data_IF_076580015319
#
_entry.id   IF_076580015319
#
_cell.length_a   1.000
_cell.length_b   1.000
_cell.length_c   1.000
_cell.angle_alpha   90.00
_cell.angle_beta   90.00
_cell.angle_gamma   90.00
#
_symmetry.space_group_name_H-M   'P 1'
#
loop_
_entity.id
_entity.type
_entity.pdbx_description
1 polymer ?
#
# COMPACT_ATOMS: atom_id res chain seq x y z
N UNK A 1 68.83 -22.55 44.26
CA UNK A 1 69.91 -23.40 44.19
C UNK A 1 70.97 -23.66 45.55
N UNK A 2 71.51 -24.71 45.67
CA UNK A 2 72.44 -24.99 46.69
C UNK A 2 73.63 -24.98 46.22
N UNK A 3 74.83 -24.39 46.66
CA UNK A 3 75.79 -24.49 46.20
C UNK A 3 76.66 -22.94 45.65
N UNK A 4 76.96 -22.14 46.58
CA UNK A 4 78.12 -21.10 46.46
C UNK A 4 79.52 -22.52 46.29
N UNK A 5 80.65 -21.52 45.25
CA UNK A 5 81.74 -21.81 45.75
C UNK A 5 82.70 -20.70 44.79
N UNK A 6 83.12 -19.58 45.23
CA UNK A 6 83.47 -18.18 44.91
C UNK A 6 85.12 -18.42 44.36
N UNK A 7 85.89 -17.88 43.93
CA UNK A 7 87.46 -17.90 44.01
C UNK A 7 88.38 -18.04 42.79
N UNK A 8 88.92 -17.94 41.89
CA UNK A 8 90.05 -16.42 41.87
C UNK A 8 90.27 -16.12 40.31
N UNK A 9 90.04 -14.83 39.62
CA UNK A 9 92.02 -14.12 39.44
C UNK A 9 91.46 -13.18 38.28
N UNK A 10 91.42 -12.03 38.95
CA UNK A 10 92.21 -10.59 38.82
C UNK A 10 92.75 -10.23 37.14
N UNK A 11 92.61 -9.31 36.41
CA UNK A 11 93.17 -9.26 34.94
C UNK A 11 92.53 -7.99 34.83
N UNK A 12 93.08 -6.65 35.13
CA UNK A 12 92.57 -5.85 34.89
C UNK A 12 92.50 -4.88 33.46
N UNK A 13 92.12 -3.75 33.10
CA UNK A 13 92.11 -2.69 31.99
C UNK A 13 91.62 -1.62 32.63
N UNK A 14 92.15 -0.35 32.84
CA UNK A 14 91.86 1.03 32.45
C UNK A 14 91.01 2.20 32.00
N UNK A 15 90.65 2.67 33.41
CA UNK A 15 89.41 4.16 32.72
C UNK A 15 89.71 4.86 31.31
N UNK A 16 89.03 4.96 31.23
CA UNK A 16 88.70 6.60 30.94
C UNK A 16 87.41 7.14 29.86
N UNK A 17 87.49 8.30 30.82
CA UNK A 17 85.77 8.67 30.45
C UNK A 17 86.11 9.67 29.23
N UNK A 18 85.38 9.65 28.01
CA UNK A 18 85.21 10.30 27.35
C UNK A 18 83.58 10.97 26.69
N UNK A 19 82.98 12.32 26.62
CA UNK A 19 81.45 12.13 26.73
C UNK A 19 81.61 12.57 24.75
N UNK A 20 80.89 11.75 24.11
CA UNK A 20 80.54 13.08 22.78
C UNK A 20 78.89 12.81 22.96
N UNK A 21 78.73 14.46 23.03
CA UNK A 21 77.52 14.74 22.57
C UNK A 21 76.76 14.08 21.69
N UNK A 22 75.59 14.41 21.60
CA UNK A 22 74.32 14.16 20.25
C UNK A 22 73.85 15.20 19.36
N UNK A 23 74.71 15.36 18.59
CA UNK A 23 74.71 16.91 17.43
C UNK A 23 72.75 16.69 17.44
N UNK A 24 71.79 16.97 18.04
CA UNK A 24 70.41 17.62 17.56
C UNK A 24 70.64 18.70 16.81
N UNK A 25 70.38 18.31 15.66
CA UNK A 25 70.80 19.80 14.48
C UNK A 25 68.96 20.40 14.63
N UNK A 26 69.31 21.54 15.28
CA UNK A 26 67.66 22.43 15.20
C UNK A 26 67.40 22.63 13.86
N UNK A 27 66.96 21.80 13.40
CA UNK A 27 66.03 22.06 11.96
C UNK A 27 65.27 23.66 12.15
N UNK A 28 66.08 24.55 11.33
CA UNK A 28 65.46 25.76 11.18
C UNK A 28 63.85 25.96 10.11
N UNK A 29 63.22 26.17 11.02
CA UNK A 29 61.92 26.40 10.39
C UNK A 29 61.80 28.04 9.74
N UNK A 30 60.47 28.11 8.84
CA UNK A 30 60.48 29.46 8.16
C UNK A 30 59.66 29.90 9.40
N UNK A 31 59.61 31.63 9.40
CA UNK A 31 58.98 32.14 9.96
C UNK A 31 57.11 31.63 9.68
N UNK A 32 56.29 31.73 10.60
CA UNK A 32 54.85 31.42 10.10
C UNK A 32 54.38 32.55 8.89
N UNK A 33 53.96 32.19 7.82
CA UNK A 33 52.88 32.66 7.25
C UNK A 33 51.83 33.14 8.24
N UNK A 34 51.01 34.66 7.55
CA UNK A 34 50.42 35.46 8.05
C UNK A 34 49.16 34.75 8.32
N UNK A 35 48.64 33.41 7.67
CA UNK A 35 47.36 32.91 7.66
C UNK A 35 47.33 31.45 8.70
N UNK A 36 49.06 31.35 9.47
CA UNK A 36 48.88 30.53 9.85
C UNK A 36 48.51 31.19 11.29
N UNK A 37 48.42 32.66 11.92
CA UNK A 37 48.62 33.15 12.82
C UNK A 37 47.13 33.68 12.83
N UNK A 38 46.66 34.11 11.70
CA UNK A 38 45.28 34.93 11.67
C UNK A 38 44.52 34.58 10.29
N UNK A 39 43.11 33.79 10.69
CA UNK A 39 42.22 33.31 9.53
C UNK A 39 42.33 34.30 8.72
N UNK A 40 42.33 34.17 7.05
CA UNK A 40 41.98 35.14 6.53
C UNK A 40 40.30 34.82 6.75
N UNK A 41 40.05 36.39 6.12
CA UNK A 41 38.13 36.73 5.28
C UNK A 41 38.58 37.11 4.28
N UNK A 42 37.59 36.65 2.80
CA UNK A 42 37.25 37.02 2.01
C UNK A 42 35.73 37.06 1.82
N UNK A 43 34.84 37.74 0.89
CA UNK A 43 33.96 37.72 0.62
C UNK A 43 33.95 37.11 -0.93
N UNK A 44 35.07 36.83 -1.57
CA UNK A 44 35.03 36.21 -3.01
C UNK A 44 35.27 34.95 -3.03
N UNK A 45 35.78 34.40 -1.50
CA UNK A 45 36.46 33.40 -1.47
C UNK A 45 35.68 32.35 -0.26
N UNK A 46 35.54 31.42 -0.66
CA UNK A 46 35.44 30.09 0.94
C UNK A 46 36.92 30.19 1.07
N UNK A 47 37.20 29.83 2.55
CA UNK A 47 38.57 30.05 2.98
C UNK A 47 38.32 28.28 3.58
N UNK A 48 39.43 27.38 3.82
CA UNK A 48 39.51 26.36 4.32
C UNK A 48 41.22 26.42 5.14
N UNK A 49 40.99 26.61 6.93
CA UNK A 49 42.21 26.73 6.91
C UNK A 49 42.48 25.72 7.78
N UNK A 50 43.81 24.27 7.89
CA UNK A 50 43.52 23.95 9.58
C UNK A 50 44.86 23.19 9.69
N UNK A 51 45.13 22.63 10.71
CA UNK A 51 46.58 22.12 11.41
C UNK A 51 46.07 20.33 11.45
N UNK A 52 47.25 19.82 11.45
CA UNK A 52 46.95 18.27 12.26
C UNK A 52 48.79 18.53 12.99
N UNK A 53 48.34 17.99 13.99
CA UNK A 53 50.04 17.57 14.93
C UNK A 53 50.74 16.43 14.36
N UNK A 54 52.03 16.21 14.25
CA UNK A 54 52.68 15.18 13.56
C UNK A 54 53.23 14.01 15.40
N UNK A 55 52.51 14.49 16.41
CA UNK A 55 52.62 13.43 17.66
C UNK A 55 51.58 12.61 17.47
N UNK A 56 50.29 13.24 16.56
CA UNK A 56 49.18 12.29 16.71
C UNK A 56 49.56 11.65 15.46
N UNK A 57 49.35 12.05 14.29
CA UNK A 57 49.37 11.70 13.10
C UNK A 57 50.28 10.97 12.66
N UNK A 58 51.89 11.49 12.84
CA UNK A 58 52.97 10.78 12.38
C UNK A 58 52.99 11.33 10.94
N UNK A 59 53.41 10.50 10.09
CA UNK A 59 53.58 10.75 8.62
C UNK A 59 52.19 11.30 7.82
N UNK A 60 51.04 10.82 8.17
CA UNK A 60 49.87 11.24 8.12
C UNK A 60 49.13 12.86 8.67
N UNK A 61 50.51 13.51 9.07
CA UNK A 61 49.81 14.70 9.40
C UNK A 61 49.69 15.79 8.55
N UNK A 62 50.55 15.41 7.40
CA UNK A 62 50.03 16.25 5.84
C UNK A 62 48.62 15.99 5.58
N UNK A 63 48.89 14.70 5.00
CA UNK A 63 47.34 14.14 4.48
C UNK A 63 46.04 14.45 5.19
N UNK A 64 46.01 14.32 6.95
CA UNK A 64 45.11 14.92 7.56
C UNK A 64 44.90 17.16 7.70
N UNK A 65 46.03 16.95 8.21
CA UNK A 65 45.58 18.72 7.67
C UNK A 65 44.97 19.29 6.31
N UNK A 66 45.05 18.50 4.83
CA UNK A 66 44.99 18.98 3.90
C UNK A 66 43.26 18.94 4.07
N UNK A 67 42.53 17.17 4.53
CA UNK A 67 41.19 16.63 4.77
C UNK A 67 40.75 17.60 5.58
N UNK A 68 41.49 18.14 6.83
CA UNK A 68 40.79 19.30 7.80
C UNK A 68 40.57 20.49 7.37
N UNK A 69 41.26 21.25 6.19
CA UNK A 69 41.18 21.87 5.63
C UNK A 69 40.13 21.86 4.89
N UNK A 70 40.09 21.14 3.94
CA UNK A 70 38.88 21.03 2.98
C UNK A 70 37.68 20.91 4.00
N UNK A 71 36.86 20.31 4.80
CA UNK A 71 36.63 20.11 5.81
C UNK A 71 35.84 21.17 6.06
N UNK A 72 36.86 22.06 6.80
CA UNK A 72 36.33 23.70 7.31
C UNK A 72 35.82 24.47 6.23
N UNK A 73 36.48 24.53 5.12
CA UNK A 73 36.08 24.76 3.44
C UNK A 73 34.23 24.05 3.30
N UNK A 74 34.44 23.23 3.32
CA UNK A 74 33.05 22.64 3.20
C UNK A 74 31.94 23.11 4.32
N UNK A 75 32.57 23.23 5.66
CA UNK A 75 31.98 23.35 7.08
C UNK A 75 31.12 25.20 6.69
N UNK A 76 31.82 25.81 6.05
CA UNK A 76 31.96 27.41 5.73
C UNK A 76 30.79 27.52 4.37
N UNK A 77 30.72 26.37 3.49
CA UNK A 77 29.88 27.03 2.45
C UNK A 77 28.20 25.85 3.04
N UNK A 78 28.42 25.20 3.80
CA UNK A 78 26.98 24.45 4.93
C UNK A 78 26.41 25.88 5.58
N UNK A 79 27.41 26.66 5.93
CA UNK A 79 26.49 27.40 6.58
C UNK A 79 25.89 28.94 5.77
N UNK A 80 26.98 28.97 5.06
CA UNK A 80 26.65 30.11 3.74
C UNK A 80 24.80 29.97 3.33
N UNK A 81 25.15 28.34 2.40
CA UNK A 81 24.04 27.88 1.78
C UNK A 81 22.74 28.05 2.84
N UNK A 82 22.81 27.38 4.19
CA UNK A 82 21.96 27.49 4.93
C UNK A 82 21.17 28.64 5.07
N UNK A 83 22.28 29.56 5.56
CA UNK A 83 21.84 31.26 5.64
C UNK A 83 20.98 31.95 4.75
N UNK A 84 21.15 31.29 3.19
CA UNK A 84 20.75 32.01 2.28
C UNK A 84 19.49 31.22 1.40
N UNK A 85 19.26 29.87 2.12
CA UNK A 85 17.98 29.33 1.77
C UNK A 85 16.82 29.72 2.48
N UNK A 86 16.02 31.07 1.59
CA UNK A 86 14.37 30.97 1.59
C UNK A 86 13.69 31.02 0.84
N UNK A 87 14.44 30.10 -0.68
CA UNK A 87 12.88 30.02 -1.49
C UNK A 87 12.54 28.47 -1.00
N UNK A 88 11.22 27.67 -0.57
CA UNK A 88 10.26 27.22 -0.92
C UNK A 88 9.43 27.05 -2.07
N UNK A 89 9.63 26.63 -2.81
CA UNK A 89 8.68 26.74 -3.79
C UNK A 89 6.92 26.02 -3.37
N UNK A 90 6.02 26.51 -3.35
CA UNK A 90 4.55 26.14 -2.59
C UNK A 90 4.48 24.93 -2.86
N UNK A 91 4.69 24.46 -4.14
CA UNK A 91 4.23 22.95 -4.65
C UNK A 91 4.73 22.03 -3.67
N UNK A 92 6.08 21.71 -3.56
CA UNK A 92 6.95 21.13 -2.87
C UNK A 92 7.39 21.07 -1.06
N UNK A 93 6.56 22.11 -0.82
CA UNK A 93 6.24 22.22 0.56
C UNK A 93 6.74 21.66 1.67
N UNK A 94 7.64 21.28 2.72
CA UNK A 94 7.63 20.72 3.40
C UNK A 94 8.93 19.88 3.18
N UNK A 95 8.33 19.05 1.70
CA UNK A 95 9.75 17.82 1.36
C UNK A 95 11.15 18.34 0.45
N UNK A 96 10.58 19.28 -0.29
CA UNK A 96 11.82 19.66 -0.66
C UNK A 96 12.73 20.52 0.33
N UNK A 97 11.87 21.16 1.47
CA UNK A 97 13.04 21.89 2.54
C UNK A 97 13.22 20.65 3.13
N UNK A 98 12.91 19.01 3.87
CA UNK A 98 13.33 18.49 4.19
C UNK A 98 14.83 17.78 3.44
N UNK A 99 14.50 17.42 1.94
CA UNK A 99 15.40 17.09 1.82
C UNK A 99 16.85 18.22 1.16
N UNK A 100 16.03 19.24 1.26
CA UNK A 100 17.76 20.21 0.86
C UNK A 100 18.56 20.58 2.25
N UNK A 101 17.89 20.32 3.45
CA UNK A 101 18.59 20.28 4.82
C UNK A 101 19.75 19.42 4.78
N UNK A 102 18.77 17.67 4.72
CA UNK A 102 19.52 16.29 4.32
C UNK A 102 20.55 16.69 3.34
N UNK A 103 20.25 16.93 2.58
CA UNK A 103 21.57 17.26 1.61
C UNK A 103 22.71 18.18 1.47
N UNK A 104 22.54 19.36 2.50
CA UNK A 104 23.33 20.09 2.71
C UNK A 104 24.25 19.83 4.30
N UNK A 105 23.42 18.79 4.88
CA UNK A 105 24.20 18.43 5.77
C UNK A 105 25.19 16.98 5.72
N UNK A 106 24.83 16.29 4.10
CA UNK A 106 25.26 14.90 4.06
C UNK A 106 26.43 15.31 2.71
N UNK A 107 26.69 16.71 2.46
CA UNK A 107 27.69 17.01 1.25
C UNK A 107 28.96 16.98 2.07
N UNK A 108 30.08 16.46 1.35
CA UNK A 108 30.93 15.72 1.90
C UNK A 108 32.30 16.94 1.59
N UNK A 109 33.30 16.70 1.79
CA UNK A 109 34.71 17.76 1.76
C UNK A 109 34.71 16.52 0.51
N UNK A 110 35.06 15.45 -0.20
CA UNK A 110 35.10 15.05 -1.56
C UNK A 110 34.60 15.77 -2.74
N UNK A 111 33.01 16.37 -2.28
CA UNK A 111 32.43 16.54 -3.74
C UNK A 111 32.92 18.27 -4.27
N UNK A 112 33.80 18.93 -3.32
CA UNK A 112 34.33 20.28 -3.58
C UNK A 112 35.59 20.13 -4.75
N UNK A 113 35.34 21.07 -5.53
CA UNK A 113 35.55 20.84 -6.60
C UNK A 113 36.45 22.33 -7.14
N UNK A 114 37.12 22.68 -7.90
CA UNK A 114 38.14 23.70 -8.41
C UNK A 114 38.61 24.67 -7.20
N UNK A 115 38.78 24.03 -6.11
CA UNK A 115 39.76 24.83 -4.94
C UNK A 115 41.13 24.59 -5.27
N UNK A 116 41.92 25.65 -4.76
CA UNK A 116 43.09 25.79 -4.88
C UNK A 116 43.81 25.57 -3.87
N UNK A 117 45.08 25.07 -3.90
CA UNK A 117 45.93 24.96 -2.48
C UNK A 117 46.95 26.72 -2.84
N UNK A 118 46.45 27.06 -2.20
CA UNK A 118 47.20 28.40 -1.66
C UNK A 118 48.72 28.55 -0.40
N UNK A 119 48.78 27.37 0.25
CA UNK A 119 50.39 27.41 0.98
C UNK A 119 50.11 25.83 1.94
N UNK A 120 51.16 25.74 2.22
CA UNK A 120 51.65 24.49 3.29
C UNK A 120 52.61 25.24 4.55
N UNK A 121 52.08 25.02 5.49
CA UNK A 121 53.23 25.46 6.59
C UNK A 121 53.73 24.23 7.36
N UNK A 122 54.85 24.23 8.00
CA UNK A 122 55.29 23.00 8.50
C UNK A 122 56.19 23.19 9.92
N UNK A 123 55.87 23.26 11.20
CA UNK A 123 57.03 23.50 12.29
C UNK A 123 56.83 22.24 12.88
N UNK A 124 57.85 22.08 14.36
CA UNK A 124 58.25 21.12 14.70
C UNK A 124 57.19 20.38 15.50
N UNK A 125 55.58 20.74 15.64
CA UNK A 125 54.83 20.02 16.05
C UNK A 125 53.39 19.54 15.06
N UNK A 126 52.86 20.52 14.13
CA UNK A 126 51.88 20.65 13.37
C UNK A 126 51.97 20.64 11.80
N UNK A 127 51.05 20.11 10.92
CA UNK A 127 51.42 20.27 9.52
C UNK A 127 49.73 21.65 9.46
N UNK A 128 50.31 22.42 8.84
CA UNK A 128 49.28 23.54 8.38
C UNK A 128 48.46 23.38 7.06
N UNK A 129 47.67 23.62 6.17
CA UNK A 129 47.39 23.34 5.05
C UNK A 129 45.98 24.71 4.97
N UNK A 130 46.57 25.51 3.60
CA UNK A 130 45.33 26.42 3.17
C UNK A 130 45.00 26.61 1.79
N UNK A 131 43.79 26.24 2.05
CA UNK A 131 43.10 26.06 0.28
C UNK A 131 41.88 27.26 0.44
N UNK A 132 41.64 27.94 -0.91
CA UNK A 132 40.59 28.31 -1.53
C UNK A 132 39.70 28.22 -2.18
N UNK A 133 38.39 28.58 -2.42
CA UNK A 133 37.56 28.42 -3.32
C UNK A 133 36.70 29.36 -3.70
N UNK A 134 36.67 30.16 -5.25
CA UNK A 134 36.14 31.52 -5.72
C UNK A 134 34.72 30.89 -5.47
N UNK A 135 33.91 31.57 -5.05
CA UNK A 135 32.38 32.07 -4.44
C UNK A 135 31.94 31.57 -5.85
N UNK A 136 32.37 32.66 -7.03
CA UNK A 136 31.70 32.45 -8.54
C UNK A 136 32.14 31.48 -8.95
N UNK A 137 33.40 30.70 -9.25
CA UNK A 137 33.33 29.33 -9.51
C UNK A 137 32.86 28.27 -9.07
N UNK A 138 32.74 28.09 -7.84
CA UNK A 138 31.75 27.04 -6.71
C UNK A 138 30.38 27.39 -7.48
N UNK A 139 29.41 28.74 -7.87
CA UNK A 139 28.07 28.76 -8.23
C UNK A 139 28.17 28.53 -10.07
N UNK A 140 28.70 28.69 -10.51
CA UNK A 140 29.22 28.27 -11.97
C UNK A 140 28.92 26.93 -11.70
N UNK A 141 29.79 25.77 -11.31
CA UNK A 141 30.03 24.21 -11.38
C UNK A 141 28.57 23.73 -10.83
N UNK A 142 28.29 24.74 -9.88
CA UNK A 142 26.74 24.01 -9.40
C UNK A 142 25.83 23.86 -10.57
N UNK A 143 25.63 25.53 -11.47
CA UNK A 143 25.23 25.78 -12.35
C UNK A 143 25.28 24.87 -13.16
N UNK A 144 26.39 24.34 -13.73
CA UNK A 144 26.75 23.30 -14.83
C UNK A 144 25.87 22.11 -14.32
N UNK A 145 26.17 21.39 -13.13
CA UNK A 145 25.99 20.28 -12.85
C UNK A 145 23.94 20.52 -12.96
N UNK A 146 23.96 21.30 -12.52
CA UNK A 146 22.14 21.55 -12.28
C UNK A 146 21.48 21.59 -13.88
N UNK A 147 21.73 22.42 -14.63
CA UNK A 147 21.54 21.98 -15.93
C UNK A 147 22.03 20.97 -16.88
N UNK A 148 23.22 20.05 -16.45
CA UNK A 148 22.99 18.92 -16.67
C UNK A 148 22.48 17.44 -16.33
N UNK A 149 21.73 17.86 -15.26
CA UNK A 149 20.35 17.56 -14.74
C UNK A 149 19.25 17.67 -15.33
N UNK A 150 18.66 19.03 -15.26
CA UNK A 150 17.38 19.64 -16.20
C UNK A 150 17.99 18.70 -17.30
N UNK A 151 18.77 18.66 -18.41
CA UNK A 151 18.93 17.99 -19.05
C UNK A 151 18.27 16.72 -19.50
N UNK A 152 18.49 16.44 -18.65
CA UNK A 152 18.22 14.77 -18.84
C UNK A 152 16.42 14.67 -18.05
N UNK A 153 16.58 15.08 -17.16
CA UNK A 153 15.10 15.46 -16.57
C UNK A 153 14.29 15.88 -17.75
N UNK A 154 14.31 16.97 -18.87
CA UNK A 154 14.16 17.21 -20.00
C UNK A 154 13.55 16.31 -21.02
N UNK A 155 14.78 15.03 -20.94
CA UNK A 155 14.63 14.31 -21.86
C UNK A 155 13.42 13.30 -21.84
N UNK A 156 13.74 12.96 -20.70
CA UNK A 156 12.44 12.41 -19.12
C UNK A 156 11.10 12.86 -19.72
N UNK A 157 10.70 13.96 -19.21
CA UNK A 157 9.88 14.94 -19.66
C UNK A 157 8.92 14.81 -21.51
N UNK A 158 9.96 14.99 -22.15
CA UNK A 158 9.25 14.67 -23.68
C UNK A 158 9.30 13.22 -24.09
N UNK A 159 10.03 11.86 -22.98
CA UNK A 159 9.46 10.89 -23.74
C UNK A 159 8.07 10.22 -22.61
N UNK A 160 7.76 11.10 -21.66
CA UNK A 160 6.83 10.70 -21.52
C UNK A 160 5.41 11.25 -21.87
N UNK A 161 5.63 12.43 -22.33
CA UNK A 161 4.36 13.66 -23.18
C UNK A 161 4.58 12.65 -24.25
N UNK A 162 4.95 12.31 -25.10
CA UNK A 162 4.91 11.05 -26.29
C UNK A 162 4.35 9.99 -25.62
N UNK A 163 4.93 9.63 -24.58
CA UNK A 163 3.90 8.21 -23.86
C UNK A 163 2.72 8.49 -23.64
N UNK A 164 2.40 9.62 -23.04
CA UNK A 164 0.92 10.15 -23.09
C UNK A 164 -0.10 10.29 -24.27
N UNK A 165 0.57 10.80 -25.55
CA UNK A 165 -0.26 10.79 -26.15
C UNK A 165 -0.43 9.43 -27.08
N UNK A 166 0.69 8.42 -27.46
CA UNK A 166 0.34 7.26 -27.54
C UNK A 166 -0.83 6.69 -26.55
N UNK A 167 -0.96 6.91 -25.63
CA UNK A 167 -1.73 5.92 -24.44
C UNK A 167 -1.26 4.75 -24.08
N UNK A 168 0.25 5.37 -24.08
CA UNK A 168 0.74 4.62 -22.79
C UNK A 168 1.57 4.79 -21.84
N UNK A 169 -0.35 4.63 -20.57
CA UNK A 169 0.00 5.16 -19.61
C UNK A 169 1.09 4.79 -18.25
N UNK A 170 0.77 3.87 -18.26
CA UNK A 170 1.92 3.32 -16.93
C UNK A 170 3.81 3.98 -17.56
N UNK A 171 3.79 3.94 -18.98
CA UNK A 171 5.00 4.54 -19.36
C UNK A 171 5.45 6.17 -19.34
N UNK A 172 3.99 6.60 -19.48
CA UNK A 172 4.27 7.99 -19.43
C UNK A 172 4.42 8.38 -18.19
N UNK A 173 3.56 7.59 -16.97
CA UNK A 173 3.72 7.78 -15.49
C UNK A 173 5.61 7.28 -15.48
N UNK A 174 6.12 6.50 -15.48
CA UNK A 174 7.34 6.16 -15.44
C UNK A 174 8.30 7.38 -15.56
N UNK A 175 8.34 8.09 -16.91
CA UNK A 175 9.23 8.95 -17.46
C UNK A 175 8.75 10.06 -16.58
N UNK A 176 7.74 10.37 -15.96
CA UNK A 176 7.37 11.74 -15.45
C UNK A 176 7.96 11.86 -14.42
N UNK A 177 7.83 10.43 -13.51
CA UNK A 177 8.50 10.16 -12.15
C UNK A 177 9.74 10.06 -12.45
N UNK A 178 10.52 9.81 -13.54
CA UNK A 178 12.12 9.78 -13.41
C UNK A 178 12.42 11.10 -13.61
N UNK A 179 12.10 11.93 -14.45
CA UNK A 179 12.14 13.40 -14.90
C UNK A 179 12.20 13.95 -13.57
N UNK A 180 11.09 14.17 -12.29
CA UNK A 180 11.35 14.35 -11.19
C UNK A 180 12.33 14.05 -9.95
N UNK A 181 12.73 12.69 -10.24
CA UNK A 181 13.91 11.94 -9.22
C UNK A 181 15.07 12.87 -9.97
N UNK A 182 15.42 13.26 -11.37
CA UNK A 182 16.41 13.32 -11.82
C UNK A 182 17.19 14.51 -11.19
N UNK A 183 15.97 15.53 -10.88
CA UNK A 183 16.24 16.97 -10.08
C UNK A 183 15.77 16.76 -8.62
N UNK A 184 16.03 15.96 -8.10
CA UNK A 184 15.32 15.70 -6.83
C UNK A 184 16.37 16.56 -5.38
N UNK A 185 17.88 16.88 -6.35
CA UNK A 185 19.13 17.71 -5.33
C UNK A 185 18.78 18.84 -5.71
N UNK A 186 17.54 19.37 -6.63
CA UNK A 186 16.95 21.02 -7.06
C UNK A 186 15.69 21.16 -6.44
N UNK A 187 14.54 20.40 -5.93
CA UNK A 187 13.24 20.67 -5.73
C UNK A 187 13.06 21.51 -5.12
N UNK A 188 13.92 22.44 -4.17
CA UNK A 188 13.46 23.64 -3.72
C UNK A 188 14.07 24.62 -4.52
N UNK A 189 14.50 24.49 -5.83
CA UNK A 189 14.74 25.89 -6.48
C UNK A 189 13.78 25.72 -7.98
N UNK A 190 14.01 26.57 -8.53
CA UNK A 190 13.76 27.04 -10.03
C UNK A 190 14.35 25.96 -11.00
N UNK A 191 13.20 25.63 -11.88
CA UNK A 191 14.15 24.49 -12.49
C UNK A 191 13.80 24.58 -14.15
N UNK A 192 13.71 26.00 -14.57
CA UNK A 192 13.75 26.37 -15.85
C UNK A 192 14.68 25.58 -16.82
N UNK A 193 13.76 25.11 -17.48
CA UNK A 193 14.43 24.57 -19.18
C UNK A 193 13.86 24.66 -20.68
N UNK A 194 14.67 25.12 -21.41
CA UNK A 194 14.56 25.72 -22.38
C UNK A 194 13.48 24.30 -23.11
N UNK A 195 12.44 24.00 -23.48
CA UNK A 195 11.48 22.73 -24.08
C UNK A 195 11.52 23.59 -25.80
N UNK A 196 11.74 22.44 -26.54
CA UNK A 196 11.28 22.88 -27.75
C UNK A 196 10.03 23.89 -28.23
N UNK A 197 8.91 23.92 -26.99
CA UNK A 197 7.87 24.87 -27.06
C UNK A 197 8.18 26.41 -26.48
N UNK A 198 8.69 26.47 -25.53
CA UNK A 198 9.29 27.62 -24.64
C UNK A 198 9.87 27.00 -23.75
N UNK A 199 10.36 27.97 -22.29
CA UNK A 199 10.83 27.73 -21.65
C UNK A 199 9.68 27.03 -20.47
N UNK A 200 10.31 26.13 -19.48
CA UNK A 200 9.25 25.49 -18.57
C UNK A 200 9.69 25.08 -17.42
N UNK A 201 9.38 25.12 -16.18
CA UNK A 201 9.83 24.37 -14.71
C UNK A 201 9.62 23.22 -15.25
N UNK A 202 10.21 22.16 -15.29
CA UNK A 202 10.58 20.80 -15.29
C UNK A 202 9.90 19.85 -13.86
N UNK A 203 9.92 20.47 -12.77
CA UNK A 203 9.65 20.12 -11.87
C UNK A 203 8.18 20.15 -11.50
N UNK A 204 7.68 21.06 -11.83
CA UNK A 204 6.19 21.80 -12.43
C UNK A 204 5.48 20.62 -13.48
N UNK A 205 5.85 21.02 -14.67
CA UNK A 205 5.67 20.16 -15.98
C UNK A 205 5.28 18.65 -14.92
N UNK A 206 5.93 17.92 -14.99
CA UNK A 206 6.58 16.57 -14.74
C UNK A 206 4.92 16.36 -13.30
N UNK A 207 4.95 16.68 -12.47
CA UNK A 207 4.33 16.62 -11.72
C UNK A 207 2.67 16.99 -12.24
N UNK A 208 2.61 18.25 -12.82
CA UNK A 208 1.30 18.63 -13.84
C UNK A 208 1.38 17.07 -14.98
N UNK A 209 2.05 16.96 -14.99
CA UNK A 209 1.82 15.84 -15.74
C UNK A 209 1.58 14.40 -15.69
N UNK A 210 2.05 14.14 -14.25
CA UNK A 210 1.54 13.24 -13.78
C UNK A 210 -0.21 13.02 -13.68
N UNK A 211 -0.53 14.43 -12.75
CA UNK A 211 -1.66 14.59 -12.52
C UNK A 211 -2.67 14.50 -13.78
N UNK A 212 -2.41 15.27 -14.68
CA UNK A 212 -2.99 15.03 -16.39
C UNK A 212 -3.35 13.40 -16.41
N UNK A 213 -1.99 12.89 -16.71
CA UNK A 213 -2.22 11.34 -16.65
C UNK A 213 -3.48 10.36 -16.10
N UNK A 214 -3.45 10.81 -14.65
CA UNK A 214 -4.66 10.77 -13.77
C UNK A 214 -6.11 10.98 -13.90
N UNK A 215 -6.33 11.93 -14.37
CA UNK A 215 -7.38 12.62 -14.45
C UNK A 215 -7.87 12.53 -16.06
N UNK A 216 -7.21 11.80 -16.78
CA UNK A 216 -7.41 11.53 -18.02
C UNK A 216 -7.96 10.08 -18.25
N UNK A 217 -7.27 9.48 -16.83
CA UNK A 217 -8.21 7.65 -17.02
C UNK A 217 -9.33 8.21 -16.54
N UNK A 218 -10.29 7.04 -16.91
CA UNK A 218 -11.58 7.22 -16.32
C UNK A 218 -11.90 5.66 -16.54
N UNK A 219 -12.98 4.98 -15.17
CA UNK A 219 -13.52 3.90 -15.84
C UNK A 219 -14.51 4.00 -16.06
N UNK A 220 -14.98 2.85 -16.30
CA UNK A 220 -16.91 2.28 -16.45
C UNK A 220 -17.20 1.15 -16.43
N UNK A 221 -18.34 1.01 -15.25
CA UNK A 221 -18.71 -0.33 -15.43
C UNK A 221 -20.09 -0.77 -16.67
N UNK A 222 -20.15 -1.80 -16.77
CA UNK A 222 -21.41 -1.99 -17.77
C UNK A 222 -22.75 -2.01 -17.53
N UNK A 223 -22.69 -2.09 -15.86
CA UNK A 223 -23.99 -1.88 -15.31
C UNK A 223 -23.44 -0.95 -14.03
N UNK A 224 -25.10 -0.14 -13.79
CA UNK A 224 -24.78 1.09 -12.50
C UNK A 224 -25.20 0.27 -11.30
N UNK A 225 -26.17 -0.87 -11.60
CA UNK A 225 -26.20 -2.36 -10.01
C UNK A 225 -26.19 -3.22 -10.82
N UNK A 226 -25.30 -4.22 -10.03
CA UNK A 226 -25.29 -5.70 -9.99
C UNK A 226 -26.69 -6.27 -9.33
N UNK A 227 -27.14 -6.78 -10.24
CA UNK A 227 -28.84 -7.86 -9.77
C UNK A 227 -28.54 -9.01 -9.82
N UNK A 228 -28.12 -9.67 -8.52
CA UNK A 228 -27.92 -11.22 -8.80
C UNK A 228 -28.82 -12.21 -7.56
N UNK A 229 -29.59 -12.88 -8.13
CA UNK A 229 -30.54 -13.74 -7.64
C UNK A 229 -30.45 -15.29 -7.42
N UNK A 230 -31.55 -16.07 -7.20
CA UNK A 230 -31.24 -17.74 -6.73
C UNK A 230 -30.85 -18.27 -8.22
N UNK A 231 -31.73 -17.86 -9.32
CA UNK A 231 -31.51 -18.49 -10.18
C UNK A 231 -29.95 -18.80 -10.87
N UNK A 232 -29.39 -17.18 -10.69
CA UNK A 232 -27.42 -17.33 -10.78
C UNK A 232 -26.94 -17.92 -9.84
N UNK A 233 -27.35 -18.50 -8.66
CA UNK A 233 -26.83 -18.76 -7.27
C UNK A 233 -26.21 -17.65 -6.91
N UNK A 234 -26.56 -16.29 -6.67
CA UNK A 234 -26.41 -15.22 -6.25
C UNK A 234 -24.74 -14.96 -6.81
N UNK A 235 -24.31 -15.23 -8.19
CA UNK A 235 -23.07 -15.32 -8.66
C UNK A 235 -23.11 -14.27 -9.88
N UNK A 236 -22.06 -13.67 -10.67
CA UNK A 236 -22.65 -12.90 -11.93
C UNK A 236 -21.10 -12.58 -12.22
N UNK A 237 -21.06 -11.71 -13.45
CA UNK A 237 -19.80 -11.18 -13.70
C UNK A 237 -20.53 -9.23 -13.64
N UNK A 238 -19.05 -8.65 -13.63
CA UNK A 238 -18.98 -6.87 -13.70
C UNK A 238 -17.78 -6.83 -14.60
N UNK A 239 -17.96 -6.45 -15.67
CA UNK A 239 -17.19 -5.92 -17.00
C UNK A 239 -17.10 -4.48 -16.22
N UNK A 240 -15.87 -3.98 -16.44
CA UNK A 240 -14.76 -2.63 -16.06
C UNK A 240 -14.04 -1.94 -17.39
N UNK A 241 -14.58 -1.34 -17.81
CA UNK A 241 -13.62 -0.65 -19.09
C UNK A 241 -12.79 0.59 -18.88
N UNK A 242 -11.15 0.26 -18.58
CA UNK A 242 -10.65 1.46 -18.44
C UNK A 242 -10.49 2.24 -19.62
N UNK A 243 -10.62 3.57 -19.86
CA UNK A 243 -10.30 4.37 -20.94
C UNK A 243 -8.98 5.85 -20.12
N UNK A 244 -8.14 6.30 -21.32
CA UNK A 244 -7.57 7.39 -21.30
C UNK A 244 -7.57 8.30 -22.44
N UNK A 245 -7.73 9.57 -22.33
CA UNK A 245 -8.56 10.41 -22.58
C UNK A 245 -9.51 9.88 -23.85
N UNK A 246 -10.51 9.47 -23.43
CA UNK A 246 -11.82 8.88 -23.91
C UNK A 246 -11.41 7.93 -24.84
N UNK A 247 -10.01 6.92 -25.05
CA UNK A 247 -9.81 5.96 -25.63
C UNK A 247 -9.81 4.89 -24.88
N UNK A 248 -9.57 3.66 -25.64
CA UNK A 248 -9.41 2.07 -24.69
C UNK A 248 -7.87 2.09 -23.53
N UNK A 249 -8.00 2.14 -23.15
CA UNK A 249 -6.68 1.90 -22.12
C UNK A 249 -6.50 0.92 -21.89
N UNK A 250 -5.33 -0.12 -22.27
CA UNK A 250 -4.66 -1.41 -22.11
C UNK A 250 -3.90 -1.56 -20.73
N UNK A 251 -3.75 -2.74 -20.53
CA UNK A 251 -2.60 -3.07 -19.03
C UNK A 251 -2.76 -2.41 -18.26
N UNK A 252 -4.01 -1.65 -17.83
CA UNK A 252 -4.11 -0.65 -16.49
C UNK A 252 -4.54 -2.01 -15.75
N UNK A 253 -4.13 -1.78 -14.40
CA UNK A 253 -4.22 -2.64 -13.11
C UNK A 253 -5.65 -1.56 -12.69
N UNK A 254 -6.96 -2.59 -12.69
CA UNK A 254 -7.88 -2.06 -11.74
C UNK A 254 -8.13 -2.90 -10.59
N UNK A 255 -7.94 -2.91 -9.03
CA UNK A 255 -8.28 -3.25 -8.18
C UNK A 255 -10.33 -3.39 -7.57
N UNK A 256 -10.22 -4.37 -7.47
CA UNK A 256 -11.57 -4.61 -7.24
C UNK A 256 -11.51 -4.74 -5.36
N UNK A 257 -13.33 -4.49 -5.12
CA UNK A 257 -13.50 -5.19 -3.57
C UNK A 257 -14.99 -4.70 -3.29
N UNK A 258 -15.45 -5.91 -2.74
CA UNK A 258 -16.73 -6.02 -2.46
C UNK A 258 -17.16 -6.74 -1.33
N UNK A 259 -17.85 -6.06 -0.37
CA UNK A 259 -18.47 -6.97 0.51
C UNK A 259 -19.51 -7.92 0.39
N UNK A 260 -18.90 -9.14 0.79
CA UNK A 260 -19.61 -10.43 0.31
C UNK A 260 -19.96 -11.29 1.87
N UNK A 261 -20.12 -10.51 3.17
CA UNK A 261 -20.11 -10.62 4.50
C UNK A 261 -19.10 -10.39 5.51
N UNK A 262 -18.49 -11.14 6.12
CA UNK A 262 -17.89 -10.73 7.43
C UNK A 262 -16.06 -9.62 7.41
N UNK A 263 -15.71 -10.88 5.89
CA UNK A 263 -14.68 -10.77 4.31
C UNK A 263 -14.86 -10.40 4.13
N UNK A 264 -14.38 -9.36 2.91
CA UNK A 264 -14.51 -8.73 1.75
C UNK A 264 -13.57 -9.46 0.78
N UNK A 265 -14.14 -9.22 -0.62
CA UNK A 265 -13.17 -9.85 -1.54
C UNK A 265 -12.59 -9.18 -2.54
N UNK A 266 -11.21 -9.18 -2.58
CA UNK A 266 -10.16 -8.28 -3.63
C UNK A 266 -9.55 -9.15 -4.68
N UNK A 267 -10.01 -8.51 -5.40
CA UNK A 267 -9.43 -8.82 -6.58
C UNK A 267 -8.20 -7.48 -7.84
N UNK A 268 -6.85 -8.18 -8.29
CA UNK A 268 -6.53 -7.11 -9.03
C UNK A 268 -6.40 -7.80 -10.57
N UNK A 269 -7.04 -7.28 -11.50
CA UNK A 269 -6.89 -7.60 -12.90
C UNK A 269 -6.53 -6.32 -13.86
N UNK A 270 -5.76 -6.56 -14.92
CA UNK A 270 -5.62 -5.94 -15.74
C UNK A 270 -5.98 -5.81 -17.15
N UNK A 271 -6.27 -4.48 -17.33
CA UNK A 271 -7.05 -4.43 -18.99
C UNK A 271 -6.86 -4.73 -19.93
N UNK A 272 -7.43 -5.15 -21.19
CA UNK A 272 -6.64 -6.42 -22.76
C UNK A 272 -6.58 -5.12 -23.56
N UNK A 273 -6.46 -5.00 -24.40
CA UNK A 273 -6.49 -4.15 -25.88
C UNK A 273 -7.48 -3.36 -25.95
N UNK A 274 -8.62 -4.40 -25.64
CA UNK A 274 -9.89 -3.10 -25.57
C UNK A 274 -10.13 -2.63 -24.08
N UNK A 275 -9.59 -2.42 -23.40
CA UNK A 275 -9.65 -1.58 -22.53
C UNK A 275 -10.41 -2.37 -21.15
N UNK A 276 -10.77 -3.49 -21.25
CA UNK A 276 -11.70 -4.11 -20.53
C UNK A 276 -11.25 -5.15 -19.30
N UNK A 277 -11.35 -5.60 -18.18
CA UNK A 277 -11.50 -6.41 -17.85
C UNK A 277 -12.98 -6.86 -17.17
N UNK A 278 -12.48 -8.07 -16.38
CA UNK A 278 -14.15 -8.80 -15.60
C UNK A 278 -13.81 -9.58 -14.61
N UNK A 279 -14.75 -8.80 -13.61
CA UNK A 279 -14.50 -9.76 -12.44
C UNK A 279 -16.23 -10.50 -12.01
N UNK A 280 -15.66 -11.56 -11.35
CA UNK A 280 -16.10 -12.39 -10.93
C UNK A 280 -16.81 -12.15 -9.45
N UNK A 281 -17.88 -12.17 -9.58
CA UNK A 281 -18.92 -11.70 -7.97
C UNK A 281 -19.88 -12.65 -7.64
N UNK A 282 -19.33 -13.41 -6.36
CA UNK A 282 -20.31 -14.29 -5.85
C UNK A 282 -19.72 -14.63 -4.26
N UNK A 283 -20.20 -15.95 -3.41
CA UNK A 283 -19.81 -16.29 -2.62
C UNK A 283 -20.34 -15.58 -1.49
N UNK A 284 -21.01 -14.95 -1.52
CA UNK A 284 -22.12 -13.99 -0.32
C UNK A 284 -22.31 -15.15 1.03
N UNK A 285 -22.01 -14.86 2.34
CA UNK A 285 -22.49 -15.30 3.61
C UNK A 285 -23.57 -14.97 3.18
N UNK A 286 -24.53 -16.38 4.09
CA UNK A 286 -26.13 -16.16 4.40
C UNK A 286 -26.73 -14.92 5.14
N UNK A 287 -27.87 -14.74 4.29
CA UNK A 287 -28.60 -13.72 5.12
C UNK A 287 -27.91 -11.89 4.64
N UNK A 288 -27.19 -12.29 3.93
CA UNK A 288 -27.06 -10.67 3.41
C UNK A 288 -27.42 -10.78 2.56
N UNK A 289 -28.59 -9.00 2.02
CA UNK A 289 -29.49 -8.75 1.11
C UNK A 289 -28.66 -7.55 -0.30
N UNK A 290 -27.81 -7.17 0.30
CA UNK A 290 -27.04 -5.91 -0.41
C UNK A 290 -25.55 -5.91 -0.27
N UNK A 291 -24.74 -5.67 -1.18
CA UNK A 291 -23.49 -5.29 -1.05
C UNK A 291 -23.25 -3.93 -1.89
N UNK A 292 -21.20 -3.89 -2.04
CA UNK A 292 -21.60 -2.76 -2.98
C UNK A 292 -20.05 -3.30 -3.99
N UNK A 293 -19.64 -3.43 -4.63
CA UNK A 293 -18.91 -3.36 -5.36
C UNK A 293 -17.78 -2.23 -5.89
N UNK A 294 -16.50 -1.85 -5.56
CA UNK A 294 -15.59 -0.75 -5.32
C UNK A 294 -14.64 -1.16 -6.68
N UNK A 295 -14.34 -0.13 -7.99
CA UNK A 295 -13.42 -0.57 -8.71
C UNK A 295 -12.47 0.67 -8.15
N UNK A 296 -11.03 0.65 -8.32
CA UNK A 296 -10.18 1.47 -8.40
C UNK A 296 -9.01 1.15 -9.16
N UNK A 297 -8.49 2.84 -10.01
CA UNK A 297 -7.40 2.16 -10.08
C UNK A 297 -6.18 2.66 -9.02
N UNK A 298 -4.96 2.23 -8.34
CA UNK A 298 -4.35 2.32 -7.30
C UNK A 298 -3.21 2.91 -7.90
N UNK A 299 -2.54 4.01 -7.34
CA UNK A 299 -0.96 5.09 -7.44
C UNK A 299 -0.23 3.76 -7.75
N UNK A 300 -0.02 2.79 -6.81
CA UNK A 300 1.46 1.89 -6.31
C UNK A 300 0.80 0.38 -7.29
N UNK A 301 -0.18 0.70 -7.72
CA UNK A 301 -0.28 -0.68 -8.80
C UNK A 301 0.08 -0.26 -10.41
N UNK A 302 -0.34 1.18 -10.80
CA UNK A 302 0.12 1.41 -12.18
C UNK A 302 1.77 1.53 -12.04
N UNK A 303 1.81 2.21 -10.64
CA UNK A 303 3.75 2.66 -10.98
C UNK A 303 4.31 1.65 -9.78
N UNK A 304 4.00 0.37 -9.92
CA UNK A 304 4.98 -0.23 -8.47
C UNK A 304 6.43 0.27 -8.10
N UNK A 305 7.08 0.65 -8.60
CA UNK A 305 8.53 1.65 -8.42
C UNK A 305 7.97 2.95 -7.49
N UNK A 306 7.05 3.20 -7.42
CA UNK A 306 6.86 4.89 -6.21
C UNK A 306 7.05 4.37 -5.31
N UNK A 307 6.97 2.83 -5.09
CA UNK A 307 7.05 2.50 -3.67
C UNK A 307 8.56 3.26 -2.71
N UNK A 308 9.64 3.36 -3.82
CA UNK A 308 10.84 3.22 -3.25
C UNK A 308 11.69 4.73 -3.70
N UNK A 309 10.54 5.18 -4.90
CA UNK A 309 10.74 6.30 -5.20
C UNK A 309 10.62 7.88 -4.15
N UNK A 310 11.93 8.65 -4.03
CA UNK A 310 11.26 9.47 -3.11
C UNK A 310 10.25 10.57 -3.91
N UNK A 311 9.83 10.62 -4.97
CA UNK A 311 8.60 11.09 -5.73
C UNK A 311 7.48 11.06 -5.27
N UNK A 312 7.15 9.07 -4.35
CA UNK A 312 6.17 9.05 -4.03
C UNK A 312 5.15 9.95 -3.12
N UNK A 313 5.78 10.31 -2.26
CA UNK A 313 5.22 11.95 -1.33
C UNK A 313 5.14 12.99 -1.75
N UNK A 314 5.10 12.93 -2.98
CA UNK A 314 4.91 14.86 -4.10
C UNK A 314 3.47 14.38 -4.77
N UNK A 315 3.38 12.83 -4.78
CA UNK A 315 2.11 12.56 -5.50
C UNK A 315 1.16 12.15 -4.97
N UNK A 316 0.98 11.44 -3.93
CA UNK A 316 0.22 10.07 -3.16
C UNK A 316 -0.93 10.54 -2.88
N UNK A 317 -1.39 12.12 -2.99
CA UNK A 317 -2.33 13.07 -2.49
C UNK A 317 -2.97 13.11 -4.03
N UNK A 318 -2.48 12.73 -5.30
CA UNK A 318 -3.09 12.68 -6.05
C UNK A 318 -4.86 11.83 -6.64
N UNK A 319 -5.66 12.12 -7.25
CA UNK A 319 -6.79 11.21 -6.63
C UNK A 319 -6.62 9.88 -8.40
N UNK A 320 -7.26 9.29 -7.72
CA UNK A 320 -6.94 7.99 -8.90
C UNK A 320 -8.33 7.80 -8.87
N UNK A 321 -8.89 7.49 -10.58
CA UNK A 321 -9.90 6.79 -10.65
C UNK A 321 -10.94 5.82 -10.20
N UNK A 322 -11.99 5.99 -9.51
CA UNK A 322 -12.71 4.72 -8.89
C UNK A 322 -14.39 4.80 -9.40
N UNK A 323 -14.90 3.69 -9.00
CA UNK A 323 -16.55 3.63 -9.32
C UNK A 323 -17.17 2.66 -7.89
N UNK A 324 -18.05 2.77 -7.78
CA UNK A 324 -18.87 2.22 -7.05
C UNK A 324 -20.41 1.32 -7.72
N UNK A 325 -19.95 0.47 -7.70
CA UNK A 325 -21.60 -0.39 -8.13
C UNK A 325 -22.34 -1.03 -6.91
N UNK A 326 -23.27 -0.58 -6.88
CA UNK A 326 -24.05 -1.24 -5.80
C UNK A 326 -24.68 -2.70 -6.16
N UNK A 327 -24.60 -3.30 -5.30
CA UNK A 327 -25.24 -5.28 -5.38
C UNK A 327 -26.10 -5.70 -5.01
N UNK A 328 -27.03 -5.64 -5.47
CA UNK A 328 -28.78 -5.66 -5.10
C UNK A 328 -28.91 -7.49 -5.33
N UNK A 329 -28.64 -8.40 -4.49
CA UNK A 329 -29.36 -9.67 -4.06
C UNK A 329 -30.52 -10.11 -3.57
N UNK A 330 -31.70 -10.53 -5.31
CA UNK A 330 -32.60 -10.88 -5.03
C UNK A 330 -33.04 -12.15 -4.49
N UNK A 331 -33.62 -11.97 -3.25
CA UNK A 331 -34.24 -12.71 -2.67
C UNK A 331 -35.54 -13.38 -2.96
N UNK A 332 -35.36 -14.85 -3.53
CA UNK A 332 -36.32 -16.06 -3.79
C UNK A 332 -37.39 -15.81 -3.25
N UNK A 333 -38.84 -16.33 -3.97
CA UNK A 333 -39.70 -16.37 -3.62
C UNK A 333 -40.52 -17.63 -3.77
N UNK A 334 -41.23 -18.03 -2.71
CA UNK A 334 -41.57 -19.57 -2.19
C UNK A 334 -43.46 -19.68 -2.35
N UNK A 335 -43.28 -20.22 -2.99
CA UNK A 335 -45.18 -20.99 -3.32
C UNK A 335 -44.99 -21.97 -2.35
N UNK A 336 -45.93 -22.27 -1.33
CA UNK A 336 -46.26 -23.31 -0.58
C UNK A 336 -47.67 -24.31 -0.83
N UNK A 337 -47.71 -25.26 -1.07
CA UNK A 337 -48.48 -26.51 -1.42
C UNK A 337 -48.42 -27.35 -0.09
N UNK A 338 -49.70 -26.96 1.24
CA UNK A 338 -49.37 -28.04 2.36
C UNK A 338 -50.75 -28.68 2.81
N UNK A 339 -50.62 -30.23 2.96
CA UNK A 339 -51.60 -30.76 3.09
C UNK A 339 -51.57 -31.46 4.78
N UNK A 340 -52.46 -31.08 5.28
CA UNK A 340 -52.54 -31.37 6.87
C UNK A 340 -53.23 -32.68 7.62
N UNK A 341 -53.51 -33.52 7.97
CA UNK A 341 -54.66 -34.51 8.22
C UNK A 341 -54.53 -34.56 9.84
N UNK A 342 -55.65 -35.01 10.19
CA UNK A 342 -55.65 -36.09 11.63
C UNK A 342 -56.50 -37.08 11.40
N UNK A 343 -55.44 -38.46 11.74
CA UNK A 343 -56.41 -39.38 11.29
C UNK A 343 -56.77 -39.75 10.03
N UNK A 344 -56.15 -39.27 8.39
CA UNK A 344 -56.29 -39.57 7.24
C UNK A 344 -57.20 -38.52 6.97
N UNK A 345 -57.88 -37.75 7.61
CA UNK A 345 -59.22 -36.55 7.51
C UNK A 345 -58.19 -35.54 7.28
N UNK A 346 -59.00 -34.85 6.16
CA UNK A 346 -58.29 -33.49 5.99
C UNK A 346 -58.64 -32.15 7.68
N UNK A 347 -57.63 -31.66 7.89
CA UNK A 347 -58.01 -30.62 8.90
C UNK A 347 -58.12 -29.29 8.24
N UNK A 348 -58.68 -29.14 9.44
CA UNK A 348 -59.20 -27.28 8.92
C UNK A 348 -58.25 -26.67 9.55
N UNK A 349 -57.07 -26.96 10.00
CA UNK A 349 -55.86 -26.02 10.64
C UNK A 349 -54.88 -26.07 9.82
N UNK A 350 -54.47 -25.34 9.25
CA UNK A 350 -53.31 -25.26 8.69
C UNK A 350 -51.93 -24.61 9.47
N UNK A 351 -51.48 -25.58 10.81
CA UNK A 351 -50.79 -24.84 11.64
C UNK A 351 -49.51 -24.98 11.19
N UNK A 352 -48.83 -26.16 10.17
CA UNK A 352 -47.47 -26.49 9.90
C UNK A 352 -47.35 -25.14 8.89
N UNK A 353 -48.17 -25.12 7.80
CA UNK A 353 -48.19 -23.95 6.68
C UNK A 353 -47.85 -22.67 7.69
N UNK A 354 -48.74 -22.08 8.10
CA UNK A 354 -48.19 -21.03 8.94
C UNK A 354 -46.73 -20.75 9.80
N UNK A 355 -46.51 -21.78 10.56
CA UNK A 355 -45.46 -22.27 10.77
C UNK A 355 -44.12 -21.91 9.91
N UNK A 356 -44.50 -22.27 8.66
CA UNK A 356 -43.36 -22.24 7.49
C UNK A 356 -43.44 -20.89 7.41
N UNK A 357 -44.69 -20.38 7.28
CA UNK A 357 -44.63 -18.83 5.82
C UNK A 357 -44.11 -17.96 7.24
N UNK A 358 -44.35 -17.83 8.16
CA UNK A 358 -43.82 -16.99 9.28
C UNK A 358 -42.09 -17.40 9.33
N UNK A 359 -42.26 -18.28 9.54
CA UNK A 359 -40.19 -18.77 9.81
C UNK A 359 -39.64 -17.79 8.01
N UNK A 360 -40.09 -18.17 6.82
CA UNK A 360 -39.65 -17.89 5.57
C UNK A 360 -39.09 -16.17 5.80
N UNK A 361 -40.56 -16.26 6.13
CA UNK A 361 -40.92 -13.95 6.17
C UNK A 361 -39.99 -13.42 7.69
N UNK A 362 -39.62 -14.26 8.27
CA UNK A 362 -38.64 -13.60 9.43
C UNK A 362 -37.62 -14.02 8.63
N UNK A 363 -37.00 -14.85 8.19
CA UNK A 363 -35.43 -14.84 7.82
C UNK A 363 -35.62 -13.67 6.02
N UNK A 364 -36.75 -13.30 5.73
CA UNK A 364 -36.30 -11.94 4.56
C UNK A 364 -36.73 -13.15 3.60
N UNK A 365 -37.47 -13.89 3.47
CA UNK A 365 -37.75 -15.10 2.35
C UNK A 365 -39.06 -14.77 1.60
N UNK A 366 -39.75 -14.16 1.02
CA UNK A 366 -41.36 -13.69 0.92
C UNK A 366 -42.02 -15.02 -0.33
N UNK A 367 -42.78 -15.15 0.62
CA UNK A 367 -43.76 -16.81 0.01
C UNK A 367 -45.04 -16.18 -0.55
N UNK A 368 -45.64 -16.62 -1.45
CA UNK A 368 -46.48 -16.37 -3.04
C UNK A 368 -47.69 -17.44 -2.78
N UNK A 369 -49.17 -17.10 -2.94
CA UNK A 369 -49.74 -17.86 -2.91
C UNK A 369 -50.47 -18.13 -4.73
N UNK A 370 -49.51 -17.63 -5.65
CA UNK A 370 -49.85 -17.96 -6.61
C UNK A 370 -48.39 -18.24 -7.20
N UNK A 371 -48.75 -19.95 -7.56
CA UNK A 371 -47.31 -20.97 -8.08
C UNK A 371 -46.57 -20.48 -9.26
N UNK A 372 -47.36 -19.47 -10.51
CA UNK A 372 -46.69 -18.40 -11.29
C UNK A 372 -45.64 -17.60 -10.89
N UNK A 373 -46.16 -16.73 -9.63
CA UNK A 373 -44.93 -16.01 -9.17
C UNK A 373 -43.73 -16.58 -8.03
N UNK A 374 -43.54 -17.55 -8.47
CA UNK A 374 -42.40 -18.38 -7.07
C UNK A 374 -41.13 -19.26 -8.27
N UNK A 375 -40.61 -18.39 -7.78
CA UNK A 375 -38.79 -19.23 -8.07
C UNK A 375 -38.94 -20.89 -7.32
N UNK A 376 -39.73 -21.26 -6.23
CA UNK A 376 -39.68 -22.21 -5.35
C UNK A 376 -40.73 -22.56 -5.05
N UNK A 377 -40.98 -24.22 -4.93
CA UNK A 377 -42.20 -24.54 -4.24
C UNK A 377 -41.68 -25.70 -3.29
N UNK A 378 -42.32 -25.29 -2.63
CA UNK A 378 -42.64 -26.46 -1.12
C UNK A 378 -43.77 -27.17 -0.94
N UNK A 379 -43.54 -27.93 -1.03
CA UNK A 379 -44.63 -29.46 -1.07
C UNK A 379 -44.80 -30.00 0.79
N UNK A 380 -45.75 -29.97 1.21
CA UNK A 380 -45.42 -30.69 2.69
C UNK A 380 -47.07 -31.18 2.69
N UNK A 381 -46.81 -32.75 3.22
CA UNK A 381 -47.46 -33.58 3.82
C UNK A 381 -47.42 -33.67 5.06
N UNK A 382 -48.68 -33.84 6.05
CA UNK A 382 -48.45 -34.09 7.29
C UNK A 382 -49.81 -35.03 7.53
N UNK A 383 -49.48 -36.14 8.52
CA UNK A 383 -50.46 -36.69 9.20
C UNK A 383 -50.68 -37.37 10.97
N UNK A 384 -51.23 -36.91 11.10
CA UNK A 384 -51.34 -37.82 12.29
C UNK A 384 -52.03 -38.50 12.51
N UNK A 385 -51.88 -39.60 13.52
CA UNK A 385 -52.36 -40.95 13.76
C UNK A 385 -52.30 -41.29 15.48
N UNK A 386 -53.45 -42.03 15.57
CA UNK A 386 -53.78 -42.71 17.36
C UNK A 386 -52.78 -43.51 17.61
N UNK A 387 -51.60 -43.19 18.52
CA UNK A 387 -50.73 -44.77 18.93
C UNK A 387 -50.77 -45.11 20.27
N UNK A 388 -51.62 -45.13 21.11
CA UNK A 388 -52.49 -45.38 22.06
C UNK A 388 -52.86 -44.72 23.43
N UNK A 389 -53.37 -45.02 24.87
CA UNK A 389 -53.59 -44.32 25.44
C UNK A 389 -53.40 -45.23 26.93
N UNK A 390 -52.87 -44.57 27.78
CA UNK A 390 -52.27 -45.01 29.04
C UNK A 390 -52.37 -44.42 30.60
N UNK A 391 -53.19 -44.87 31.43
CA UNK A 391 -53.14 -44.06 32.58
C UNK A 391 -53.92 -42.19 32.31
N UNK A 392 -54.90 -42.31 31.52
CA UNK A 392 -55.67 -41.10 31.51
C UNK A 392 -54.96 -40.04 30.36
N UNK A 393 -53.70 -40.53 29.72
CA UNK A 393 -53.08 -39.81 28.80
C UNK A 393 -53.23 -40.44 27.45
N UNK A 394 -53.43 -39.61 26.13
CA UNK A 394 -53.70 -40.09 24.71
C UNK A 394 -52.66 -39.34 24.73
N UNK A 395 -51.59 -40.53 22.96
CA UNK A 395 -50.66 -40.24 22.48
C UNK A 395 -50.75 -40.10 20.93
N UNK A 396 -50.59 -39.26 20.07
CA UNK A 396 -50.98 -38.71 18.92
C UNK A 396 -49.14 -38.77 18.09
N UNK A 397 -49.11 -39.51 17.20
CA UNK A 397 -48.12 -39.46 16.38
C UNK A 397 -48.37 -38.77 15.42
N UNK A 398 -47.14 -37.70 15.25
CA UNK A 398 -47.39 -36.67 13.77
C UNK A 398 -46.06 -37.29 12.83
N UNK A 399 -46.77 -37.69 11.49
CA UNK A 399 -45.40 -38.15 10.23
C UNK A 399 -45.53 -36.71 9.26
N UNK A 400 -44.87 -36.71 8.71
CA UNK A 400 -44.44 -35.40 7.69
C UNK A 400 -43.53 -35.54 6.92
N UNK A 401 -43.97 -35.05 5.60
CA UNK A 401 -42.38 -35.08 4.38
C UNK A 401 -42.71 -33.55 4.04
N UNK A 402 -41.48 -32.88 4.15
CA UNK A 402 -41.44 -31.75 3.06
C UNK A 402 -40.37 -31.61 2.00
N UNK A 403 -40.35 -31.10 0.73
CA UNK A 403 -40.17 -31.20 -0.33
C UNK A 403 -39.87 -30.22 -1.11
N UNK A 404 -39.11 -29.32 -1.03
CA UNK A 404 -38.12 -27.91 -1.39
C UNK A 404 -37.75 -28.59 -2.67
N UNK A 405 -38.82 -28.04 -3.97
CA UNK A 405 -38.28 -28.10 -5.44
C UNK A 405 -37.60 -26.39 -5.93
N UNK A 406 -36.76 -26.22 -7.15
CA UNK A 406 -36.94 -25.35 -8.35
C UNK A 406 -37.62 -24.95 -9.00
N UNK A 407 -37.80 -24.19 -9.59
CA UNK A 407 -38.50 -23.86 -11.18
C UNK A 407 -38.90 -25.40 -12.04
N UNK A 408 -37.89 -25.79 -12.42
CA UNK A 408 -37.90 -26.83 -13.04
C UNK A 408 -38.26 -28.24 -12.49
N UNK A 409 -38.73 -28.13 -11.12
CA UNK A 409 -38.90 -29.78 -10.05
C UNK A 409 -38.04 -30.55 -9.39
N UNK A 410 -36.31 -30.02 -9.74
CA UNK A 410 -35.43 -30.97 -9.41
C UNK A 410 -36.16 -30.35 -7.42
N UNK A 411 -35.61 -31.59 -6.80
CA UNK A 411 -35.11 -31.82 -5.29
C UNK A 411 -33.97 -30.86 -5.00
N UNK A 412 -34.28 -29.72 -4.34
CA UNK A 412 -33.50 -29.07 -3.79
C UNK A 412 -33.06 -29.82 -2.34
N UNK A 413 -34.15 -29.83 -1.27
CA UNK A 413 -34.37 -30.17 0.11
C UNK A 413 -35.13 -31.33 0.18
N UNK A 414 -35.04 -32.19 0.57
CA UNK A 414 -35.78 -32.71 1.18
C UNK A 414 -35.88 -33.39 2.86
N UNK A 415 -36.85 -33.41 3.64
CA UNK A 415 -36.86 -33.47 4.81
C UNK A 415 -38.14 -34.27 5.51
N UNK A 416 -37.78 -35.28 6.73
CA UNK A 416 -39.30 -35.97 6.90
C UNK A 416 -39.28 -35.64 8.25
N UNK A 417 -40.32 -35.57 8.99
CA UNK A 417 -40.49 -35.55 10.88
C UNK A 417 -41.16 -37.23 10.77
N UNK A 418 -40.88 -38.15 11.86
CA UNK A 418 -40.90 -39.35 12.33
C UNK A 418 -41.47 -39.63 13.53
N UNK A 419 -42.92 -39.81 13.98
CA UNK A 419 -43.36 -40.03 15.15
C UNK A 419 -42.74 -39.08 16.12
N UNK A 420 -43.43 -37.86 15.73
CA UNK A 420 -43.50 -36.96 16.75
C UNK A 420 -44.55 -37.02 17.23
N UNK A 421 -44.40 -36.85 18.72
CA UNK A 421 -44.99 -37.66 19.95
C UNK A 421 -45.92 -36.37 20.60
N UNK A 422 -46.61 -36.48 20.33
CA UNK A 422 -47.88 -35.68 20.94
C UNK A 422 -48.63 -36.37 22.44
N UNK A 423 -48.44 -35.57 23.62
CA UNK A 423 -49.12 -36.80 24.90
C UNK A 423 -50.00 -35.31 24.91
N UNK A 424 -51.35 -35.94 25.60
CA UNK A 424 -52.68 -34.95 26.17
C UNK A 424 -53.65 -36.07 26.96
N UNK A 425 -54.57 -35.21 27.70
CA UNK A 425 -55.61 -35.59 28.73
C UNK A 425 -56.83 -36.19 27.25
N UNK A 426 -56.67 -35.57 26.11
CA UNK A 426 -57.59 -36.00 25.13
C UNK A 426 -56.99 -36.38 23.71
N UNK A 427 -57.96 -36.73 22.93
CA UNK A 427 -57.32 -37.17 21.67
C UNK A 427 -57.00 -35.90 20.82
N UNK A 428 -58.14 -35.05 20.88
CA UNK A 428 -57.66 -33.55 20.08
C UNK A 428 -56.68 -32.84 20.43
N UNK A 429 -56.26 -32.65 22.14
CA UNK A 429 -55.33 -32.12 22.24
C UNK A 429 -54.13 -33.02 22.13
N UNK A 430 -54.07 -33.89 22.12
CA UNK A 430 -52.65 -34.79 21.64
C UNK A 430 -51.94 -34.64 20.17
N UNK A 431 -53.15 -34.49 19.47
CA UNK A 431 -53.22 -34.30 17.95
C UNK A 431 -52.67 -32.98 17.87
N UNK A 432 -53.21 -31.99 18.52
CA UNK A 432 -52.37 -30.35 18.67
C UNK A 432 -51.23 -30.47 18.93
N UNK A 433 -51.17 -30.75 20.08
CA UNK A 433 -49.24 -31.55 20.57
C UNK A 433 -48.86 -31.94 19.77
N UNK A 434 -48.90 -32.59 19.05
CA UNK A 434 -47.98 -33.44 18.08
C UNK A 434 -47.47 -32.29 16.97
N UNK A 435 -48.54 -31.46 16.32
CA UNK A 435 -48.62 -30.59 15.21
C UNK A 435 -47.54 -29.66 16.26
N UNK A 436 -48.04 -28.95 17.18
CA UNK A 436 -46.87 -27.99 17.96
C UNK A 436 -45.44 -28.05 18.16
N UNK A 437 -45.45 -29.51 18.57
CA UNK A 437 -43.96 -30.00 18.53
C UNK A 437 -43.02 -30.50 17.27
N UNK A 438 -44.10 -30.41 16.08
CA UNK A 438 -43.69 -30.42 14.56
C UNK A 438 -43.16 -29.30 13.76
N UNK A 439 -44.02 -28.44 14.43
CA UNK A 439 -44.08 -26.74 14.45
C UNK A 439 -43.16 -26.39 14.77
N UNK A 440 -42.52 -26.59 16.30
CA UNK A 440 -40.96 -26.14 16.79
C UNK A 440 -39.66 -26.69 16.07
N UNK A 441 -39.98 -28.63 15.46
CA UNK A 441 -38.64 -28.59 14.48
C UNK A 441 -38.36 -28.04 13.55
N UNK A 442 -39.48 -27.60 12.61
CA UNK A 442 -39.78 -26.86 11.71
C UNK A 442 -39.41 -25.55 11.72
N UNK A 443 -39.51 -24.78 12.38
CA UNK A 443 -38.82 -23.20 12.93
C UNK A 443 -37.17 -23.28 12.76
N UNK A 444 -37.11 -23.93 13.89
CA UNK A 444 -35.26 -24.69 14.35
C UNK A 444 -35.47 -25.22 13.36
N UNK A 445 -34.70 -26.78 12.90
CA UNK A 445 -33.98 -27.43 11.84
C UNK A 445 -34.33 -26.95 10.68
N UNK A 446 -35.47 -26.97 10.42
CA UNK A 446 -35.75 -27.30 8.56
C UNK A 446 -35.51 -25.95 8.36
N UNK A 447 -35.86 -25.26 8.69
CA UNK A 447 -36.10 -23.46 8.26
C UNK A 447 -34.09 -23.20 7.89
N UNK A 448 -33.62 -23.67 8.77
CA UNK A 448 -31.82 -23.54 9.50
C UNK A 448 -31.44 -24.03 7.82
N UNK A 449 -31.91 -25.35 7.09
CA UNK A 449 -31.41 -26.36 6.41
C UNK A 449 -31.78 -25.52 5.22
N UNK A 450 -32.99 -25.31 5.25
CA UNK A 450 -33.64 -24.51 3.79
C UNK A 450 -32.74 -23.37 3.70
N UNK A 451 -32.56 -22.07 4.28
CA UNK A 451 -31.73 -21.30 4.48
C UNK A 451 -30.27 -21.65 3.93
N UNK A 452 -30.23 -22.55 4.00
CA UNK A 452 -28.55 -23.48 3.67
C UNK A 452 -28.17 -24.16 2.15
N UNK A 453 -29.34 -24.38 1.86
CA UNK A 453 -29.71 -24.75 0.39
C UNK A 453 -29.34 -24.16 -0.59
N UNK A 454 -30.26 -22.16 -0.13
CA UNK A 454 -30.31 -21.77 -0.77
C UNK A 454 -28.99 -20.56 -1.17
N UNK A 455 -27.89 -20.43 -0.57
CA UNK A 455 -26.78 -20.64 -0.85
C UNK A 455 -25.94 -21.36 -1.29
N UNK A 456 -25.94 -22.38 -1.32
CA UNK A 456 -25.10 -23.66 -1.90
C UNK A 456 -25.31 -23.81 -3.47
#
# INVERSE_FOLDING_TARGET
MSYAIRTVLLGGIVTLLVGLSACGGAKNWTDPPEWVMHRPVSSSYYIGVSSASKTQYGEDANATAKKRALADMAGQIRVSIKSTSTLITTQFKGIAGQNFAEQISSASAEDLEGYEQVGTYENATDFWAYYRLSKAKYERIRNERKMARLEVAGGYWISAENARIEGRVAAALDFYIRGLEAIQEYWSELNEWNAPGGTLDLGRACHDGISRVLSDLSLQADASTLRLSFSDRYQGTLECKALFAGAPAAQIPIWSRYNRGTLPKTASLSTNSEGICTFEIGQFEQGIKSGEIRLEIRMDDLSPRLKDSPVQQLVQDLPTPSVTIPILLVTPTVHLQTVERINGRLSASSQLKNAIAQGLNTRGIQWVERAADADMFLEMEADTREAGSASGFHTAMLNASVLLKNREGRPILRQNLIDVKGVQLDWPKAHDAAYRKAQDEIEGTFLKKLIEALYQ
#
